data_IF_293050423470
#
_entry.id   IF_293050423470
#
_cell.length_a   1.000
_cell.length_b   1.000
_cell.length_c   1.000
_cell.angle_alpha   90.00
_cell.angle_beta   90.00
_cell.angle_gamma   90.00
#
_symmetry.space_group_name_H-M   'P 1'
#
loop_
_entity.id
_entity.type
_entity.pdbx_description
1 polymer ?
#
# COMPACT_ATOMS: atom_id res chain seq x y z
N UNK A 1 -18.60 -6.55 -8.49
CA UNK A 1 -17.24 -6.41 -8.05
C UNK A 1 -17.14 -6.92 -7.10
N UNK A 2 -16.41 -7.81 -6.44
CA UNK A 2 -16.45 -8.08 -5.48
C UNK A 2 -15.62 -7.13 -4.69
N UNK A 3 -16.05 -7.10 -3.49
CA UNK A 3 -15.73 -6.98 -2.20
C UNK A 3 -14.34 -7.45 -1.52
N UNK A 4 -13.60 -6.53 -1.25
CA UNK A 4 -11.81 -6.79 -1.04
C UNK A 4 -12.12 -6.95 0.57
N UNK A 5 -12.06 -8.30 0.85
CA UNK A 5 -11.53 -8.33 2.40
C UNK A 5 -10.25 -8.73 2.60
N UNK A 6 -10.21 -8.05 3.74
CA UNK A 6 -8.85 -8.23 4.25
C UNK A 6 -8.51 -8.86 5.57
N UNK A 7 -7.62 -8.94 6.20
CA UNK A 7 -7.44 -10.23 7.60
C UNK A 7 -6.80 -8.70 8.24
N UNK A 8 -7.09 -8.69 9.91
CA UNK A 8 -6.83 -7.20 10.41
C UNK A 8 -5.56 -7.04 10.85
N UNK A 9 -4.31 -7.97 10.55
CA UNK A 9 -3.26 -7.88 10.53
C UNK A 9 -2.69 -7.36 9.33
N UNK A 10 -2.97 -7.54 8.45
CA UNK A 10 -2.74 -7.39 6.81
C UNK A 10 -3.58 -5.69 6.31
N UNK A 11 -4.59 -5.05 7.28
CA UNK A 11 -4.82 -3.84 6.62
C UNK A 11 -4.09 -3.02 6.93
N UNK A 12 -3.09 -2.89 7.49
CA UNK A 12 -2.05 -2.40 7.41
C UNK A 12 -0.28 -2.60 8.18
N UNK A 13 0.11 -3.51 7.42
CA UNK A 13 1.48 -3.85 7.87
C UNK A 13 2.37 -2.85 7.30
N UNK A 14 2.69 -1.58 7.77
CA UNK A 14 3.83 -1.24 6.97
C UNK A 14 5.37 -1.75 6.64
N UNK A 15 5.47 -1.92 5.45
CA UNK A 15 6.71 -2.31 4.39
C UNK A 15 7.64 -1.56 4.12
N UNK A 16 7.46 0.21 4.35
CA UNK A 16 8.73 0.95 4.10
C UNK A 16 8.47 2.35 4.37
N UNK A 17 8.36 3.20 3.97
CA UNK A 17 8.65 4.91 4.45
C UNK A 17 8.60 5.35 2.39
N UNK A 18 7.64 6.94 2.79
CA UNK A 18 7.95 7.42 2.03
C UNK A 18 9.55 8.11 1.50
N UNK A 19 10.25 8.62 0.67
CA UNK A 19 11.46 9.30 0.85
C UNK A 19 11.40 10.55 0.47
N UNK A 20 10.40 10.78 -0.29
CA UNK A 20 10.20 12.57 -0.57
C UNK A 20 8.44 12.99 -0.54
N UNK A 21 8.02 14.06 -0.77
CA UNK A 21 6.76 14.61 -0.81
C UNK A 21 6.35 14.06 -2.00
N UNK A 22 4.98 13.67 -2.26
CA UNK A 22 4.52 13.85 -3.55
C UNK A 22 2.84 13.81 -3.61
N UNK A 23 2.41 13.82 -4.67
CA UNK A 23 0.88 13.80 -4.62
C UNK A 23 -0.01 12.17 -4.75
N UNK A 24 -0.83 12.03 -4.44
CA UNK A 24 -1.24 10.77 -3.91
C UNK A 24 -3.51 10.97 -4.37
N UNK A 25 -3.95 10.40 -5.15
CA UNK A 25 -5.45 10.47 -5.33
C UNK A 25 -5.90 9.14 -3.81
N UNK A 26 -6.96 9.18 -3.20
CA UNK A 26 -7.49 8.58 -2.25
C UNK A 26 -8.42 7.86 -3.33
N UNK A 27 -8.11 6.15 -2.64
CA UNK A 27 -9.53 5.53 -3.79
C UNK A 27 -9.79 4.85 -3.14
N UNK A 28 -9.75 4.37 -1.98
CA UNK A 28 -11.38 4.16 -0.83
C UNK A 28 -10.32 4.21 0.66
N UNK A 29 -11.05 3.59 1.55
CA UNK A 29 -10.20 3.00 2.81
C UNK A 29 -10.83 2.01 3.15
N UNK A 30 -10.33 1.24 4.37
CA UNK A 30 -10.43 -0.02 4.98
C UNK A 30 -11.29 0.24 6.30
N UNK A 31 -12.57 -0.15 5.91
CA UNK A 31 -13.67 -0.22 7.00
C UNK A 31 -13.56 -1.60 8.16
N UNK A 32 -13.72 -1.79 9.14
CA UNK A 32 -13.56 -2.73 9.64
C UNK A 32 -15.53 -3.33 9.66
N UNK A 33 -15.02 -4.75 10.03
CA UNK A 33 -16.55 -5.35 10.03
C UNK A 33 -17.46 -5.83 11.14
N UNK A 34 -16.60 -5.58 12.24
CA UNK A 34 -17.09 -5.62 13.43
C UNK A 34 -16.13 -5.48 14.86
N UNK A 35 -16.80 -5.33 15.77
CA UNK A 35 -15.97 -4.44 16.64
C UNK A 35 -14.97 -4.71 17.54
N UNK A 36 -14.60 -6.28 16.89
CA UNK A 36 -12.81 -6.91 17.86
C UNK A 36 -12.26 -6.68 16.96
N UNK A 37 -10.82 -6.12 17.72
CA UNK A 37 -9.67 -5.50 16.81
C UNK A 37 -8.90 -6.24 16.17
N UNK A 38 -9.54 -7.77 16.27
CA UNK A 38 -8.87 -8.89 14.79
C UNK A 38 -9.98 -9.00 14.20
N UNK A 39 -11.42 -8.59 13.77
CA UNK A 39 -12.08 -8.78 12.91
C UNK A 39 -11.87 -8.34 11.34
N UNK A 40 -11.90 -8.87 10.40
CA UNK A 40 -11.79 -7.91 9.15
C UNK A 40 -12.08 -6.87 8.47
N UNK A 41 -11.43 -6.41 7.83
CA UNK A 41 -11.82 -5.26 7.30
C UNK A 41 -12.05 -5.19 5.21
N UNK A 42 -13.24 -4.94 5.21
CA UNK A 42 -13.49 -4.29 3.78
C UNK A 42 -13.06 -3.55 2.84
N UNK A 43 -12.79 -3.57 1.94
CA UNK A 43 -12.37 -2.12 1.21
C UNK A 43 -14.02 -1.15 0.43
N UNK A 44 -13.92 -0.12 1.02
CA UNK A 44 -14.97 0.69 0.49
C UNK A 44 -14.19 1.47 -0.32
N UNK A 45 -14.60 1.54 -1.86
CA UNK A 45 -13.85 2.36 -2.87
C UNK A 45 -14.73 3.65 -2.69
N UNK A 46 -13.72 4.42 -2.99
CA UNK A 46 -14.11 5.94 -3.50
C UNK A 46 -14.60 6.43 -5.01
N UNK A 47 -15.58 7.09 -5.14
CA UNK A 47 -15.72 7.51 -6.57
C UNK A 47 -14.82 9.20 -6.42
N UNK A 48 -13.95 9.09 -7.74
CA UNK A 48 -13.27 10.51 -7.39
C UNK A 48 -12.49 11.30 -6.81
N UNK A 49 -12.03 10.36 -5.61
CA UNK A 49 -11.69 10.86 -4.21
C UNK A 49 -10.51 11.30 -4.38
N UNK A 50 -10.33 12.53 -3.03
CA UNK A 50 -9.30 13.55 -3.25
C UNK A 50 -8.34 13.09 -3.89
N UNK A 51 -7.14 13.96 -3.94
CA UNK A 51 -6.11 14.03 -3.86
C UNK A 51 -5.36 14.87 -2.92
N UNK A 52 -4.41 14.28 -2.20
CA UNK A 52 -3.67 14.92 -1.04
C UNK A 52 -2.35 14.96 -1.39
N UNK A 53 -1.63 15.63 -0.49
CA UNK A 53 -0.06 15.40 -0.35
C UNK A 53 0.54 14.64 0.59
N UNK A 54 1.21 13.65 0.31
CA UNK A 54 2.09 12.95 0.84
C UNK A 54 3.25 13.26 0.71
N UNK A 55 3.60 13.61 2.45
CA UNK A 55 5.08 14.08 2.95
C UNK A 55 5.81 12.63 3.31
N UNK A 56 7.46 13.22 2.92
CA UNK A 56 8.42 12.36 3.45
C UNK A 56 8.54 11.78 4.52
N UNK A 57 9.09 10.25 4.94
CA UNK A 57 9.24 9.82 6.06
C UNK A 57 7.46 9.14 6.30
N UNK A 58 7.01 9.42 6.10
CA UNK A 58 5.26 8.69 6.21
C UNK A 58 5.46 6.96 5.84
N UNK A 59 4.80 6.38 6.93
CA UNK A 59 4.62 5.05 7.29
C UNK A 59 4.10 4.63 6.24
N UNK A 60 4.51 3.72 4.88
CA UNK A 60 3.13 3.02 4.23
C UNK A 60 3.56 1.26 3.81
N UNK A 61 2.21 0.90 3.21
CA UNK A 61 2.36 -0.39 3.02
C UNK A 61 1.77 -0.36 1.62
N UNK A 62 3.29 -0.50 1.10
CA UNK A 62 3.15 -1.14 -0.33
C UNK A 62 2.59 -1.82 -1.02
N UNK A 63 1.46 -2.11 -2.17
CA UNK A 63 0.73 -2.78 -2.41
C UNK A 63 1.15 -3.84 -3.47
N UNK A 64 1.35 -5.19 -4.09
CA UNK A 64 1.90 -5.73 -4.92
C UNK A 64 0.81 -6.46 -5.84
N UNK A 65 -0.57 -6.19 -5.49
CA UNK A 65 -1.55 -6.78 -5.97
C UNK A 65 -2.44 -5.18 -5.87
N UNK A 66 -2.55 -4.33 -7.30
CA UNK A 66 -3.53 -3.70 -7.22
C UNK A 66 -4.48 -4.03 -7.47
N UNK A 67 -5.84 -3.74 -7.61
CA UNK A 67 -7.23 -3.88 -8.52
C UNK A 67 -6.55 -4.27 -9.81
N UNK A 68 -5.59 -3.18 -10.04
CA UNK A 68 -5.04 -3.14 -11.55
C UNK A 68 -3.16 -3.81 -11.30
N UNK A 69 -2.93 -4.66 -11.41
CA UNK A 69 -1.66 -5.42 -11.16
C UNK A 69 -0.54 -4.11 -11.75
N UNK A 70 -0.34 -3.44 -11.68
CA UNK A 70 0.57 -2.31 -12.14
C UNK A 70 0.14 -0.93 -11.81
N UNK A 71 -0.48 -0.61 -10.88
CA UNK A 71 -0.96 0.36 -10.02
C UNK A 71 -0.09 0.71 -9.37
N UNK A 72 0.59 2.07 -9.20
CA UNK A 72 1.55 2.95 -8.00
C UNK A 72 0.46 2.54 -6.69
N UNK A 73 -0.61 1.68 -6.15
CA UNK A 73 -0.85 1.67 -5.32
C UNK A 73 -0.21 1.43 -3.65
N UNK A 74 -0.13 2.20 -2.67
CA UNK A 74 -0.28 1.97 -1.00
C UNK A 74 -1.70 2.45 -0.44
N UNK A 75 -1.08 1.74 0.85
CA UNK A 75 -1.30 1.98 1.78
C UNK A 75 -0.96 2.57 2.96
N UNK A 76 -1.76 3.81 3.41
CA UNK A 76 -1.26 4.45 4.74
C UNK A 76 -2.40 4.46 5.79
N UNK A 77 -2.14 5.27 7.16
CA UNK A 77 -2.65 5.76 8.36
C UNK A 77 -2.92 7.11 7.76
N UNK A 78 -4.43 8.23 7.70
CA UNK A 78 -5.12 8.97 7.99
C UNK A 78 -6.17 9.32 8.70
N UNK A 79 -5.88 10.11 9.61
CA UNK A 79 -7.54 10.18 10.66
C UNK A 79 -7.89 8.95 11.24
N UNK A 80 -7.30 8.43 12.14
CA UNK A 80 -7.27 6.94 12.70
C UNK A 80 -8.06 5.57 11.48
N UNK A 81 -7.98 6.32 10.34
CA UNK A 81 -8.52 5.25 9.19
C UNK A 81 -7.35 4.50 8.34
N UNK A 82 -7.44 3.44 7.49
CA UNK A 82 -6.38 2.80 6.41
C UNK A 82 -6.71 3.32 5.26
N UNK A 83 -6.14 4.66 4.73
CA UNK A 83 -6.78 4.74 3.45
C UNK A 83 -5.95 3.85 2.43
N UNK A 84 -6.71 3.38 1.06
CA UNK A 84 -5.54 2.54 -0.20
C UNK A 84 -5.70 4.47 -1.06
N UNK A 85 -4.71 4.58 -1.31
CA UNK A 85 -4.00 5.65 -2.28
C UNK A 85 -3.16 5.13 -3.28
N UNK A 86 -3.33 5.87 -4.68
CA UNK A 86 -3.00 5.52 -6.30
C UNK A 86 -1.76 7.27 -5.91
N UNK A 87 -0.91 6.77 -6.24
CA UNK A 87 0.29 7.88 -6.58
C UNK A 87 -0.10 8.88 -7.36
N UNK A 88 0.26 9.58 -7.88
CA UNK A 88 0.19 10.27 -8.89
C UNK A 88 1.63 11.49 -9.33
N UNK A 89 1.85 10.60 -10.51
CA UNK A 89 2.96 11.27 -11.31
C UNK A 89 2.79 12.96 -11.51
N UNK A 90 4.34 13.66 -11.02
CA UNK A 90 4.05 14.68 -11.76
C UNK A 90 4.78 14.68 -13.15
N UNK A 91 4.97 13.84 -13.78
CA UNK A 91 5.26 13.77 -15.33
C UNK A 91 4.28 13.55 -15.89
N UNK A 92 3.95 14.64 -16.91
CA UNK A 92 2.46 14.81 -17.93
C UNK A 92 3.15 13.17 -19.40
N UNK A 93 2.97 12.59 -18.66
CA UNK A 93 2.92 11.53 -20.18
C UNK A 93 2.44 9.95 -19.53
N UNK A 94 2.09 9.67 -20.55
CA UNK A 94 1.44 8.44 -20.89
C UNK A 94 2.72 7.23 -20.07
N UNK A 95 2.92 7.24 -19.24
CA UNK A 95 3.93 6.54 -19.11
C UNK A 95 2.95 4.81 -18.73
N UNK A 96 3.46 3.98 -19.22
CA UNK A 96 3.20 2.30 -18.72
C UNK A 96 2.91 1.92 -17.60
N UNK A 97 1.61 1.28 -17.59
CA UNK A 97 1.36 1.51 -16.21
C UNK A 97 2.72 0.57 -14.89
N UNK A 98 3.23 -0.43 -15.09
CA UNK A 98 4.63 -0.74 -14.91
C UNK A 98 5.67 0.24 -14.88
N UNK A 99 6.50 1.12 -15.86
CA UNK A 99 6.97 1.93 -15.68
C UNK A 99 6.76 2.77 -14.92
N UNK A 100 5.15 3.08 -14.39
CA UNK A 100 5.11 3.81 -13.09
C UNK A 100 5.15 3.58 -11.36
N UNK A 101 4.99 2.17 -11.61
CA UNK A 101 4.91 1.98 -10.73
C UNK A 101 6.85 1.37 -10.28
N UNK A 102 7.49 1.43 -11.23
CA UNK A 102 8.88 0.91 -11.07
C UNK A 102 9.58 2.11 -10.13
N UNK A 103 8.60 3.70 -11.22
CA UNK A 103 9.61 4.75 -11.05
C UNK A 103 8.45 5.43 -9.86
N UNK A 104 7.35 4.79 -9.29
CA UNK A 104 6.93 5.43 -7.74
C UNK A 104 8.13 4.56 -6.76
N UNK A 105 8.39 3.16 -7.14
CA UNK A 105 9.04 2.38 -5.51
C UNK A 105 10.75 3.33 -5.59
N UNK A 106 11.22 3.84 -6.96
CA UNK A 106 12.47 4.42 -6.99
C UNK A 106 12.45 5.64 -6.38
N UNK A 107 11.86 6.30 -6.96
CA UNK A 107 11.52 7.48 -6.51
C UNK A 107 11.14 7.94 -5.12
N UNK A 108 9.75 7.67 -4.80
CA UNK A 108 8.97 7.58 -3.21
C UNK A 108 8.98 7.18 -2.31
N UNK A 109 9.31 5.89 -2.54
CA UNK A 109 9.29 5.08 -1.46
C UNK A 109 11.34 4.23 -0.83
N UNK A 110 11.34 4.34 0.43
CA UNK A 110 12.21 3.66 1.04
C UNK A 110 11.64 2.54 1.33
N UNK A 111 11.97 1.11 1.13
CA UNK A 111 11.61 0.18 2.18
C UNK A 111 12.31 0.04 3.75
N UNK A 112 11.85 -0.49 4.25
CA UNK A 112 12.40 -0.33 6.09
C UNK A 112 13.48 -1.79 5.47
N UNK A 113 14.87 -1.57 5.69
CA UNK A 113 16.03 -2.55 5.71
C UNK A 113 15.76 -3.14 6.91
N UNK A 114 15.25 -4.34 7.19
CA UNK A 114 15.92 -5.31 8.06
C UNK A 114 17.79 -5.67 7.72
N UNK A 115 18.39 -5.13 8.10
CA UNK A 115 19.89 -5.49 7.64
C UNK A 115 20.52 -4.84 6.63
N UNK A 116 21.81 -4.73 6.49
CA UNK A 116 22.32 -4.32 5.64
C UNK A 116 22.92 -5.70 4.40
N UNK A 117 22.53 -5.73 3.16
CA UNK A 117 22.60 -6.16 1.87
C UNK A 117 21.84 -7.05 1.32
N UNK A 118 20.52 -6.83 1.35
CA UNK A 118 19.43 -6.83 0.99
C UNK A 118 18.83 -5.92 -0.12
N UNK A 119 18.65 -5.56 -1.11
CA UNK A 119 18.22 -4.51 -1.63
C UNK A 119 16.95 -4.51 -1.03
N UNK A 120 15.73 -3.07 -1.49
CA UNK A 120 15.33 -2.71 -0.92
C UNK A 120 14.01 -3.67 -1.59
N UNK A 121 13.92 -3.99 -2.82
CA UNK A 121 13.18 -4.35 -3.73
C UNK A 121 13.11 -6.05 -3.11
N UNK A 122 14.24 -6.65 -2.65
CA UNK A 122 14.22 -7.76 -2.17
C UNK A 122 13.64 -8.01 -0.71
N UNK A 123 13.68 -7.45 0.12
CA UNK A 123 13.10 -6.97 1.22
C UNK A 123 11.32 -7.20 1.31
N UNK A 124 11.32 -6.28 0.37
CA UNK A 124 9.40 -6.09 -0.16
C UNK A 124 9.38 -7.04 -0.14
N UNK A 125 9.78 -7.70 -1.73
CA UNK A 125 9.66 -9.27 -1.99
C UNK A 125 9.76 -10.61 -1.11
N UNK A 126 10.55 -9.97 -0.18
CA UNK A 126 10.51 -11.25 1.10
C UNK A 126 9.34 -10.85 2.32
N UNK A 127 9.07 -10.21 2.79
CA UNK A 127 7.85 -10.29 3.40
C UNK A 127 6.36 -10.61 2.01
N UNK A 128 6.72 -10.59 1.47
CA UNK A 128 5.48 -10.58 0.26
C UNK A 128 5.27 -12.23 0.41
N UNK A 129 6.31 -13.07 0.90
CA UNK A 129 6.64 -14.34 0.26
C UNK A 129 6.00 -15.05 1.40
N UNK A 130 6.25 -14.42 2.69
CA UNK A 130 6.03 -14.85 4.05
C UNK A 130 4.77 -14.89 4.49
N UNK A 131 4.03 -13.71 3.84
CA UNK A 131 2.67 -13.52 4.20
C UNK A 131 1.70 -15.84 3.91
N UNK A 132 2.19 -16.44 2.79
CA UNK A 132 1.93 -17.19 2.77
C UNK A 132 2.39 -18.92 3.68
N UNK A 133 1.48 -18.80 5.20
CA UNK A 133 1.11 -20.01 5.78
C UNK A 133 0.85 -20.01 7.25
N UNK A 134 -1.14 -20.08 7.39
CA UNK A 134 -0.90 -20.31 8.52
C UNK A 134 -0.94 -22.06 9.22
N UNK A 135 -0.10 -21.72 10.42
CA UNK A 135 -0.34 -23.13 11.45
C UNK A 135 -1.32 -23.54 11.44
N UNK A 136 -1.61 -24.25 11.21
CA UNK A 136 -3.25 -25.72 10.99
C UNK A 136 -2.82 -25.88 12.96
N UNK A 137 -3.61 -25.02 13.58
CA UNK A 137 -4.62 -25.82 14.96
C UNK A 137 -5.24 -26.62 14.82
N UNK A 138 -4.99 -27.75 15.02
CA UNK A 138 -5.70 -29.05 15.85
C UNK A 138 -6.05 -28.54 16.92
#
# INVERSE_FOLDING_TARGET
>A
MSTLRVDARDVFDANAKTARNFRARIVGHFRRVGPNVWDDYIFEPIDGGQTVDVLAGVPVQVETQGVEADDACFRMHRHGEVDRLVWESDQSGDDLPHDRRTHFLAECVRAFSEAHGIGGAAVIAGKLRSSAAKPSLE
#
